data_IF_001408176293
#
_entry.id   IF_001408176293
#
_cell.length_a   1.000
_cell.length_b   1.000
_cell.length_c   1.000
_cell.angle_alpha   90.00
_cell.angle_beta   90.00
_cell.angle_gamma   90.00
#
_symmetry.space_group_name_H-M   'P 1'
#
loop_
_entity.id
_entity.type
_entity.pdbx_description
1 polymer ?
#
# COMPACT_ATOMS: atom_id res chain seq x y z
N UNK A 1 -2.28 12.82 -55.01
CA UNK A 1 -2.95 11.98 -54.81
C UNK A 1 -2.61 10.71 -53.16
N UNK A 2 -3.74 10.14 -52.88
CA UNK A 2 -3.91 10.04 -51.71
C UNK A 2 -3.09 8.51 -51.53
N UNK A 3 -2.36 7.99 -52.16
CA UNK A 3 -1.30 6.85 -52.76
C UNK A 3 -0.37 7.09 -53.26
N UNK A 4 0.72 6.53 -52.92
CA UNK A 4 2.10 7.05 -53.58
C UNK A 4 3.13 6.09 -53.27
N UNK A 5 4.29 6.00 -54.21
CA UNK A 5 5.55 5.00 -53.79
C UNK A 5 6.60 5.34 -53.40
N UNK A 6 7.04 5.31 -52.45
CA UNK A 6 8.30 5.94 -51.88
C UNK A 6 9.58 5.41 -52.94
N UNK A 7 10.96 6.01 -52.97
CA UNK A 7 11.76 6.05 -53.78
C UNK A 7 12.80 4.60 -53.36
N UNK A 8 12.57 4.58 -51.96
CA UNK A 8 13.32 3.69 -51.11
C UNK A 8 12.66 2.58 -50.05
N UNK A 9 11.16 2.44 -50.66
CA UNK A 9 10.33 1.54 -50.37
C UNK A 9 9.45 0.57 -51.41
N UNK A 10 9.37 -0.26 -51.28
CA UNK A 10 8.40 -1.35 -52.16
C UNK A 10 6.76 -1.15 -51.72
N UNK A 11 6.63 -1.14 -50.37
CA UNK A 11 5.41 -0.84 -49.83
C UNK A 11 4.73 0.51 -50.40
N UNK A 12 3.38 0.66 -50.61
CA UNK A 12 2.51 1.62 -51.06
C UNK A 12 2.24 2.46 -49.86
N UNK A 13 2.59 3.95 -50.05
CA UNK A 13 2.11 5.19 -48.96
C UNK A 13 1.33 5.67 -48.93
N UNK A 14 0.64 5.63 -47.90
CA UNK A 14 -1.03 6.77 -47.85
C UNK A 14 -0.57 8.21 -47.11
N UNK A 15 -1.50 9.52 -47.96
CA UNK A 15 -1.58 10.86 -47.55
C UNK A 15 -2.62 11.10 -47.04
N UNK A 16 -3.31 11.20 -45.32
CA UNK A 16 -4.81 11.44 -45.56
C UNK A 16 -4.50 12.66 -44.74
N UNK A 17 -5.51 13.71 -45.58
CA UNK A 17 -5.41 15.14 -43.89
C UNK A 17 -7.25 15.45 -44.29
N UNK A 18 -7.24 15.79 -42.72
CA UNK A 18 -8.54 15.63 -42.32
C UNK A 18 -8.56 16.37 -41.22
N UNK A 19 -9.52 17.60 -40.99
CA UNK A 19 -8.81 18.89 -40.18
C UNK A 19 -8.26 19.28 -39.96
N UNK A 20 -7.92 19.45 -40.72
CA UNK A 20 -6.33 20.40 -40.69
C UNK A 20 -4.49 19.30 -40.33
N UNK A 21 -5.28 18.50 -39.74
CA UNK A 21 -3.68 17.38 -39.54
C UNK A 21 -3.99 16.15 -41.07
N UNK A 22 -2.47 15.93 -41.26
CA UNK A 22 -2.32 14.89 -42.36
C UNK A 22 -1.06 14.08 -41.71
N UNK A 23 -1.95 12.66 -41.87
CA UNK A 23 -1.09 11.63 -41.65
C UNK A 23 -0.56 10.95 -42.80
N UNK A 24 0.51 10.32 -42.86
CA UNK A 24 1.87 10.10 -43.83
C UNK A 24 2.10 8.58 -43.22
N UNK A 25 2.04 7.44 -43.82
CA UNK A 25 2.62 6.18 -42.87
C UNK A 25 2.14 5.26 -44.34
N UNK A 26 3.39 4.16 -44.69
CA UNK A 26 3.11 2.79 -44.84
C UNK A 26 2.00 1.76 -45.10
N UNK A 27 1.47 2.11 -46.01
CA UNK A 27 0.39 0.46 -46.08
C UNK A 27 0.99 -0.81 -45.98
N UNK A 28 2.59 -0.81 -46.04
CA UNK A 28 2.64 -2.29 -45.60
C UNK A 28 2.63 -3.17 -46.34
N UNK A 29 1.99 -3.00 -47.54
CA UNK A 29 1.24 -4.00 -48.83
C UNK A 29 2.11 -3.46 -50.56
N UNK A 30 2.83 -4.31 -51.03
CA UNK A 30 2.85 -3.84 -52.61
C UNK A 30 2.07 -3.91 -53.61
N UNK A 31 0.51 -4.57 -53.13
CA UNK A 31 -0.81 -4.45 -53.57
C UNK A 31 -1.67 -2.79 -53.63
N UNK A 32 -1.80 -2.81 -54.50
CA UNK A 32 -2.26 -1.67 -55.16
C UNK A 32 -3.76 -1.56 -54.29
N UNK A 33 -4.33 -2.77 -54.61
CA UNK A 33 -5.84 -3.24 -54.59
C UNK A 33 -6.05 -3.14 -52.68
N UNK A 34 -5.34 -3.47 -52.15
CA UNK A 34 -4.83 -3.70 -50.50
C UNK A 34 -4.61 -2.40 -49.87
N UNK A 35 -3.40 -1.73 -50.27
CA UNK A 35 -3.06 -0.60 -50.18
C UNK A 35 -4.87 0.76 -50.34
N UNK A 36 -5.46 0.47 -51.08
CA UNK A 36 -6.59 1.38 -51.26
C UNK A 36 -7.23 0.88 -50.27
N UNK A 37 -7.81 -0.22 -50.00
CA UNK A 37 -9.03 -0.65 -49.08
C UNK A 37 -8.73 -0.26 -47.52
N UNK A 38 -6.90 -0.44 -47.42
CA UNK A 38 -6.24 -0.18 -46.28
C UNK A 38 -6.72 1.65 -46.46
N UNK A 39 -6.71 2.48 -47.07
CA UNK A 39 -6.65 3.76 -47.23
C UNK A 39 -8.25 4.13 -47.06
N UNK A 40 -8.61 3.66 -47.28
CA UNK A 40 -10.68 4.07 -47.24
C UNK A 40 -10.98 3.32 -46.30
N UNK A 41 -10.58 2.40 -45.62
CA UNK A 41 -10.92 2.07 -43.86
C UNK A 41 -10.45 3.17 -42.96
N UNK A 42 -9.02 3.64 -43.28
CA UNK A 42 -8.61 4.62 -42.15
C UNK A 42 -8.96 6.25 -42.58
N UNK A 43 -9.04 6.36 -43.85
CA UNK A 43 -9.77 7.65 -44.32
C UNK A 43 -11.07 7.61 -43.75
N UNK A 44 -12.11 6.93 -43.58
CA UNK A 44 -13.51 6.69 -42.89
C UNK A 44 -13.33 6.59 -41.39
N UNK A 45 -12.19 5.64 -41.09
CA UNK A 45 -12.05 6.39 -39.18
C UNK A 45 -11.94 7.60 -38.77
N UNK A 46 -10.76 8.18 -39.69
CA UNK A 46 -10.26 9.64 -39.32
C UNK A 46 -11.74 10.65 -39.38
N UNK A 47 -12.04 10.24 -40.75
CA UNK A 47 -13.60 11.22 -40.80
C UNK A 47 -14.66 11.09 -39.50
N UNK A 48 -14.67 9.83 -38.89
CA UNK A 48 -15.91 9.84 -37.89
C UNK A 48 -15.30 10.33 -36.90
N UNK A 49 -13.78 10.22 -36.53
CA UNK A 49 -13.30 10.85 -35.03
C UNK A 49 -13.58 12.22 -35.63
N UNK A 50 -13.26 13.30 -36.66
CA UNK A 50 -12.94 14.60 -36.36
C UNK A 50 -14.75 15.17 -36.84
N UNK A 51 -15.58 14.55 -37.11
CA UNK A 51 -17.04 15.17 -37.62
C UNK A 51 -17.89 14.49 -36.18
N UNK A 52 -17.60 13.47 -35.87
CA UNK A 52 -18.61 12.83 -35.07
C UNK A 52 -17.95 12.60 -33.46
N UNK A 53 -17.03 13.07 -33.07
CA UNK A 53 -15.98 13.24 -31.57
C UNK A 53 -15.62 11.86 -31.34
N UNK A 54 -15.99 10.80 -31.75
CA UNK A 54 -15.43 9.47 -31.78
C UNK A 54 -14.17 9.06 -31.54
N UNK A 55 -14.02 8.90 -30.19
CA UNK A 55 -12.42 9.06 -29.42
C UNK A 55 -11.73 7.61 -30.34
N UNK A 56 -10.68 7.70 -30.44
CA UNK A 56 -9.94 6.53 -30.36
C UNK A 56 -10.05 5.56 -29.72
N UNK A 57 -10.23 3.99 -30.31
CA UNK A 57 -10.60 3.02 -29.36
C UNK A 57 -8.71 2.54 -28.48
N UNK A 58 -8.96 3.14 -27.14
CA UNK A 58 -7.38 2.56 -26.52
C UNK A 58 -7.60 0.95 -25.90
N UNK A 59 -7.44 -0.28 -25.94
CA UNK A 59 -6.79 -1.18 -25.59
C UNK A 59 -6.73 -1.13 -23.92
N UNK A 60 -6.71 -2.25 -23.01
CA UNK A 60 -6.64 -2.13 -21.86
C UNK A 60 -5.12 -2.08 -21.50
N UNK A 61 -4.21 -2.84 -23.01
CA UNK A 61 -2.61 -2.54 -22.66
C UNK A 61 -2.29 -1.45 -22.65
N UNK A 62 -2.62 -0.58 -23.78
CA UNK A 62 -2.35 1.12 -23.61
C UNK A 62 -2.67 1.72 -22.41
N UNK A 63 -3.74 0.96 -21.54
CA UNK A 63 -4.09 1.97 -20.20
C UNK A 63 -3.15 1.94 -19.81
N UNK A 64 -2.85 0.58 -19.19
CA UNK A 64 -1.93 -0.28 -18.33
C UNK A 64 -0.25 0.42 -18.53
N UNK A 65 0.25 0.70 -19.51
CA UNK A 65 1.43 1.28 -20.17
C UNK A 65 1.66 2.49 -19.62
N UNK A 66 0.60 3.30 -19.80
CA UNK A 66 0.10 4.64 -19.70
C UNK A 66 0.08 4.78 -17.96
N UNK A 67 -0.43 4.13 -17.15
CA UNK A 67 -0.81 3.96 -15.95
C UNK A 67 0.52 3.50 -15.13
N UNK A 68 1.40 2.79 -15.61
CA UNK A 68 2.56 2.29 -14.77
C UNK A 68 3.72 3.15 -15.02
N UNK A 69 3.85 4.41 -16.19
CA UNK A 69 4.43 5.40 -16.70
C UNK A 69 4.28 6.72 -15.48
N UNK A 70 2.67 6.61 -15.19
CA UNK A 70 2.75 7.76 -14.45
C UNK A 70 2.52 7.78 -12.99
N UNK A 71 2.64 6.19 -13.01
CA UNK A 71 2.48 5.89 -11.35
C UNK A 71 3.71 5.35 -11.22
N UNK A 72 5.34 5.30 -11.71
CA UNK A 72 6.42 4.96 -11.46
C UNK A 72 7.12 4.82 -10.11
N UNK A 73 6.51 6.59 -9.67
CA UNK A 73 7.12 6.89 -8.18
C UNK A 73 6.24 6.51 -7.18
N UNK A 74 5.06 5.31 -7.07
CA UNK A 74 4.34 4.83 -6.09
C UNK A 74 5.57 3.82 -4.91
N UNK A 75 5.31 4.32 -4.42
CA UNK A 75 5.52 2.26 -3.21
C UNK A 75 5.49 1.51 -3.57
N UNK A 76 4.20 1.18 -3.91
CA UNK A 76 3.41 0.27 -4.30
C UNK A 76 3.57 -0.65 -6.07
N UNK A 77 4.33 0.18 -6.54
CA UNK A 77 4.46 0.60 -8.51
C UNK A 77 4.62 -1.22 -8.64
N UNK A 78 5.91 -1.84 -8.18
CA UNK A 78 5.73 -2.79 -8.10
C UNK A 78 4.92 -4.21 -7.91
N UNK A 79 4.29 -4.39 -6.78
CA UNK A 79 2.89 -4.85 -6.42
C UNK A 79 1.71 -4.59 -7.28
N UNK A 80 1.35 -3.37 -8.17
CA UNK A 80 0.81 -3.20 -9.07
C UNK A 80 1.02 -3.97 -10.44
N UNK A 81 2.40 -4.00 -10.59
CA UNK A 81 2.80 -4.39 -12.17
C UNK A 81 2.56 -6.20 -11.82
N UNK A 82 2.71 -6.56 -10.86
CA UNK A 82 2.46 -7.98 -10.42
C UNK A 82 0.84 -8.31 -10.47
N UNK A 83 -0.19 -7.38 -9.87
CA UNK A 83 -1.60 -7.51 -9.79
C UNK A 83 -2.14 -7.17 -11.44
N UNK A 84 -1.51 -6.46 -11.92
CA UNK A 84 -1.96 -5.86 -13.30
C UNK A 84 -1.30 -7.38 -14.64
N UNK A 85 -0.23 -7.80 -14.10
CA UNK A 85 -0.03 -9.17 -14.88
C UNK A 85 -0.78 -10.25 -14.58
N UNK A 86 -1.13 -10.24 -13.57
CA UNK A 86 -2.25 -11.54 -13.13
C UNK A 86 -3.76 -11.54 -14.04
N UNK A 87 -4.16 -9.77 -13.73
CA UNK A 87 -5.36 -9.45 -14.46
C UNK A 87 -5.36 -9.44 -16.02
N UNK A 88 -4.03 -9.67 -16.56
CA UNK A 88 -3.58 -9.54 -18.24
C UNK A 88 -4.39 -10.49 -19.09
N UNK A 89 -4.52 -11.75 -18.19
CA UNK A 89 -5.29 -12.65 -18.53
C UNK A 89 -6.55 -12.92 -18.84
N UNK A 90 -7.57 -11.70 -18.13
CA UNK A 90 -8.89 -11.71 -18.25
C UNK A 90 -8.79 -10.07 -19.62
N UNK A 91 -8.26 -9.36 -19.28
CA UNK A 91 -8.54 -7.95 -19.67
C UNK A 91 -7.20 -8.08 -21.03
N UNK A 92 -6.53 -8.57 -21.05
CA UNK A 92 -5.23 -8.21 -21.98
C UNK A 92 -6.13 -7.91 -23.57
N UNK A 93 -6.84 -9.17 -24.20
CA UNK A 93 -7.09 -8.94 -25.21
C UNK A 93 -8.25 -7.64 -25.82
N UNK A 94 -9.12 -7.04 -24.97
CA UNK A 94 -10.21 -6.28 -24.37
C UNK A 94 -9.81 -4.78 -24.67
N UNK A 95 -10.40 -4.03 -25.34
CA UNK A 95 -10.54 -2.38 -25.37
C UNK A 95 -11.07 -2.03 -24.10
N UNK A 96 -10.68 -0.95 -23.76
CA UNK A 96 -11.13 -0.17 -22.40
C UNK A 96 -13.05 0.16 -22.35
N UNK A 97 -13.38 0.04 -23.49
CA UNK A 97 -14.84 0.35 -23.91
C UNK A 97 -15.43 -1.33 -23.59
N UNK A 98 -14.63 -2.18 -23.94
CA UNK A 98 -15.25 -3.38 -23.61
C UNK A 98 -15.90 -4.05 -22.05
N UNK A 99 -14.66 -3.23 -21.35
CA UNK A 99 -14.74 -3.67 -19.93
C UNK A 99 -15.92 -3.18 -19.03
N UNK A 100 -16.96 -4.34 -19.15
CA UNK A 100 -18.45 -4.31 -18.66
C UNK A 100 -18.43 -4.99 -16.82
N UNK A 101 -19.68 -4.79 -16.79
CA UNK A 101 -19.95 -5.66 -15.03
C UNK A 101 -19.61 -6.99 -15.41
N UNK A 102 -19.44 -7.69 -16.41
CA UNK A 102 -19.97 -9.25 -16.77
C UNK A 102 -18.24 -9.28 -16.21
N UNK A 103 -17.49 -8.84 -17.13
CA UNK A 103 -15.93 -9.08 -17.29
C UNK A 103 -15.13 -8.97 -15.84
N UNK A 104 -15.85 -7.69 -14.82
CA UNK A 104 -15.52 -7.46 -14.06
C UNK A 104 -15.90 -8.84 -12.79
N UNK A 105 -17.26 -9.04 -13.10
CA UNK A 105 -17.57 -10.09 -12.30
C UNK A 105 -17.09 -11.43 -12.49
N UNK A 106 -16.80 -11.55 -13.50
CA UNK A 106 -15.63 -13.02 -13.80
C UNK A 106 -14.41 -12.68 -12.95
N UNK A 107 -13.72 -11.55 -13.29
CA UNK A 107 -12.47 -11.52 -12.65
C UNK A 107 -12.83 -11.31 -10.70
N UNK A 108 -13.49 -10.98 -10.52
CA UNK A 108 -14.21 -11.10 -9.28
C UNK A 108 -14.03 -12.41 -8.62
N UNK A 109 -14.80 -13.50 -9.36
CA UNK A 109 -15.22 -14.54 -9.16
C UNK A 109 -14.04 -15.21 -8.62
N UNK A 110 -13.26 -15.46 -9.80
CA UNK A 110 -12.10 -16.09 -10.32
C UNK A 110 -11.09 -15.58 -8.99
N UNK A 111 -10.72 -14.31 -8.40
CA UNK A 111 -9.71 -13.48 -7.76
C UNK A 111 -10.39 -14.35 -6.21
N UNK A 112 -11.74 -14.78 -5.85
CA UNK A 112 -12.05 -14.69 -4.64
C UNK A 112 -11.71 -16.28 -4.48
N UNK A 113 -12.15 -16.90 -5.58
CA UNK A 113 -11.60 -18.51 -5.26
C UNK A 113 -10.09 -18.56 -5.26
N UNK A 114 -9.17 -17.80 -5.29
CA UNK A 114 -7.62 -17.90 -4.89
C UNK A 114 -7.59 -17.07 -3.93
N UNK A 115 -8.14 -15.84 -3.24
CA UNK A 115 -7.96 -15.49 -2.35
C UNK A 115 -9.14 -14.23 -1.25
N UNK A 116 -8.58 -14.19 -0.14
CA UNK A 116 -9.47 -13.32 0.60
C UNK A 116 -10.31 -11.79 0.15
N UNK A 117 -11.21 -12.00 0.56
CA UNK A 117 -12.20 -10.83 -0.03
C UNK A 117 -11.61 -9.32 0.19
N UNK A 118 -10.60 -8.74 0.82
CA UNK A 118 -9.62 -8.15 1.26
C UNK A 118 -8.30 -8.09 -0.19
N UNK A 119 -7.72 -9.21 -0.37
CA UNK A 119 -7.02 -9.20 -1.54
C UNK A 119 -7.98 -8.89 -2.90
N UNK A 120 -8.96 -10.00 -3.12
CA UNK A 120 -9.72 -9.56 -4.15
C UNK A 120 -9.98 -7.93 -4.85
N UNK A 121 -10.25 -6.99 -3.20
CA UNK A 121 -10.59 -5.64 -3.24
C UNK A 121 -9.77 -4.80 -3.83
N UNK A 122 -8.11 -5.40 -3.47
CA UNK A 122 -7.51 -4.62 -3.86
C UNK A 122 -6.50 -4.41 -5.70
N UNK A 123 -7.17 -5.77 -6.11
CA UNK A 123 -7.38 -6.39 -7.30
C UNK A 123 -8.69 -5.67 -8.10
N UNK A 124 -9.53 -5.20 -7.51
CA UNK A 124 -10.91 -4.75 -8.01
C UNK A 124 -11.11 -3.10 -7.68
N UNK A 125 -10.01 -2.66 -7.09
CA UNK A 125 -9.86 -1.56 -6.89
C UNK A 125 -8.40 -0.58 -7.79
N UNK A 126 -7.51 -1.52 -8.17
CA UNK A 126 -6.51 -1.35 -8.99
C UNK A 126 -7.09 -1.12 -10.82
N UNK A 127 -8.31 -1.78 -11.09
CA UNK A 127 -9.05 -1.81 -12.17
C UNK A 127 -9.78 -0.50 -12.38
N UNK A 128 -10.72 -0.17 -11.04
CA UNK A 128 -11.48 1.09 -11.13
C UNK A 128 -10.63 1.98 -11.28
N UNK A 129 -9.12 2.50 -10.54
CA UNK A 129 -8.40 3.53 -10.66
C UNK A 129 -8.24 3.43 -11.95
N UNK A 130 -7.72 2.45 -12.59
CA UNK A 130 -7.35 3.09 -14.30
C UNK A 130 -8.03 3.21 -14.85
N UNK A 131 -9.71 2.64 -14.59
CA UNK A 131 -10.92 2.89 -15.65
C UNK A 131 -11.37 4.51 -15.44
N UNK A 132 -11.20 4.74 -14.00
CA UNK A 132 -11.76 6.22 -13.55
C UNK A 132 -10.41 7.36 -14.28
N UNK A 133 -9.28 6.58 -14.03
CA UNK A 133 -8.68 7.85 -14.99
C UNK A 133 -8.40 7.86 -16.46
N UNK A 134 -8.67 6.68 -16.98
CA UNK A 134 -8.47 6.85 -18.63
C UNK A 134 -10.32 7.33 -19.00
N UNK A 135 -11.30 7.26 -17.79
CA UNK A 135 -12.22 8.52 -17.89
C UNK A 135 -11.68 9.79 -17.86
N UNK A 136 -11.65 10.14 -16.64
CA UNK A 136 -11.25 11.83 -16.33
C UNK A 136 -10.05 12.30 -16.70
N UNK A 137 -9.29 12.09 -16.83
CA UNK A 137 -7.68 12.24 -16.90
C UNK A 137 -7.05 11.70 -18.13
N UNK A 138 -7.27 11.06 -18.95
CA UNK A 138 -6.58 10.31 -20.24
C UNK A 138 -8.23 11.32 -20.86
N UNK A 139 -9.33 11.03 -21.13
CA UNK A 139 -10.27 11.26 -21.89
C UNK A 139 -10.81 10.16 -22.69
N UNK A 140 -10.28 8.64 -22.36
CA UNK A 140 -10.02 7.88 -23.29
C UNK A 140 -11.66 7.00 -23.63
N UNK A 141 -12.24 7.25 -22.45
CA UNK A 141 -13.75 6.65 -22.42
C UNK A 141 -14.24 7.37 -21.91
N UNK A 142 -15.41 6.91 -22.34
CA UNK A 142 -16.82 8.06 -21.36
C UNK A 142 -17.62 7.61 -20.01
N UNK A 143 -17.75 6.51 -19.90
CA UNK A 143 -17.98 6.11 -19.09
C UNK A 143 -17.24 4.50 -18.63
N UNK A 144 -16.69 4.45 -17.48
CA UNK A 144 -16.28 3.12 -16.26
C UNK A 144 -17.41 2.66 -15.88
N UNK A 145 -17.21 1.58 -15.62
CA UNK A 145 -18.33 0.43 -14.74
C UNK A 145 -18.47 0.81 -13.54
N UNK A 146 -19.28 0.98 -12.70
CA UNK A 146 -19.44 1.06 -11.48
C UNK A 146 -18.56 -0.49 -11.02
N UNK A 147 -17.82 -0.89 -10.39
CA UNK A 147 -17.10 -1.51 -9.26
C UNK A 147 -17.51 -1.61 -8.29
N UNK A 148 -18.08 -2.39 -7.38
CA UNK A 148 -18.49 -2.74 -5.91
C UNK A 148 -17.20 -3.22 -5.50
N UNK A 149 -17.06 -2.54 -3.82
CA UNK A 149 -16.29 -3.80 -3.09
C UNK A 149 -16.46 -4.61 -1.90
N UNK A 150 -15.98 -5.91 -1.96
CA UNK A 150 -16.50 -6.32 -0.82
C UNK A 150 -16.69 -5.67 0.82
N UNK A 151 -17.93 -5.75 1.65
CA UNK A 151 -17.46 -4.91 2.93
C UNK A 151 -16.31 -5.87 3.54
N UNK A 152 -15.38 -5.33 4.12
CA UNK A 152 -14.47 -5.43 4.83
C UNK A 152 -14.79 -5.31 6.05
N UNK A 153 -14.68 -6.84 6.80
CA UNK A 153 -14.62 -7.34 8.16
C UNK A 153 -13.84 -6.15 8.96
N UNK A 154 -14.20 -5.60 10.07
CA UNK A 154 -13.44 -5.01 11.07
C UNK A 154 -11.61 -5.31 11.23
N UNK A 155 -10.52 -5.19 11.23
CA UNK A 155 -8.96 -5.49 11.40
C UNK A 155 -9.25 -5.93 12.50
N UNK A 156 -8.97 -7.28 12.83
CA UNK A 156 -8.74 -7.83 13.97
C UNK A 156 -8.08 -7.38 14.63
N UNK A 157 -8.47 -7.12 16.27
CA UNK A 157 -7.62 -6.12 16.88
C UNK A 157 -6.75 -7.49 17.73
N UNK A 158 -5.88 -7.89 18.11
CA UNK A 158 -5.07 -8.50 19.05
C UNK A 158 -4.10 -8.27 19.76
N UNK A 159 -4.04 -8.23 20.80
CA UNK A 159 -3.16 -7.90 21.85
C UNK A 159 -2.43 -8.78 22.86
N UNK A 160 -1.96 -9.08 23.45
CA UNK A 160 -0.99 -9.84 24.43
C UNK A 160 -1.61 -9.46 26.04
N UNK A 161 -1.56 -10.63 26.69
CA UNK A 161 -1.42 -10.35 27.76
C UNK A 161 0.12 -10.14 28.80
N UNK A 162 -0.26 -9.51 29.82
CA UNK A 162 1.01 -9.91 30.61
C UNK A 162 1.23 -11.38 31.05
N UNK A 163 0.78 -12.39 30.98
CA UNK A 163 1.03 -13.54 31.04
C UNK A 163 1.63 -14.44 29.98
N UNK A 164 1.08 -13.69 28.78
CA UNK A 164 1.13 -14.66 27.69
C UNK A 164 2.56 -13.62 26.85
N UNK A 165 3.01 -12.56 27.30
CA UNK A 165 4.19 -11.89 27.07
C UNK A 165 5.45 -12.53 28.08
N UNK A 166 5.39 -12.78 29.11
CA UNK A 166 6.21 -13.67 30.18
C UNK A 166 6.23 -15.26 29.53
N UNK A 167 5.19 -15.81 29.21
CA UNK A 167 5.86 -17.12 28.26
C UNK A 167 6.32 -17.04 27.14
N UNK A 168 6.22 -15.84 26.15
CA UNK A 168 6.69 -15.37 25.03
C UNK A 168 8.50 -15.38 25.44
N UNK A 169 9.03 -14.52 26.02
CA UNK A 169 9.77 -13.77 26.99
C UNK A 169 11.03 -15.71 26.97
N UNK A 170 10.45 -16.09 27.40
CA UNK A 170 11.23 -17.31 27.97
C UNK A 170 11.29 -17.95 26.99
N UNK A 171 10.76 -18.16 25.83
CA UNK A 171 10.70 -19.07 24.89
C UNK A 171 11.81 -18.19 23.57
N UNK A 172 11.94 -17.03 23.65
CA UNK A 172 12.35 -16.61 22.53
C UNK A 172 13.82 -16.08 22.75
N UNK A 173 14.78 -16.59 21.51
CA UNK A 173 16.25 -16.25 21.94
C UNK A 173 16.64 -14.91 21.59
N UNK A 174 17.92 -14.58 22.13
CA UNK A 174 18.54 -13.40 23.13
C UNK A 174 18.16 -11.99 22.09
N UNK A 175 18.36 -12.61 20.46
CA UNK A 175 18.55 -11.13 19.61
C UNK A 175 16.84 -10.75 19.72
N UNK A 176 15.88 -12.05 19.74
CA UNK A 176 14.39 -11.45 19.46
C UNK A 176 13.82 -10.90 20.71
N UNK A 177 13.89 -11.37 21.60
CA UNK A 177 13.77 -10.95 23.16
C UNK A 177 14.13 -9.44 23.35
N UNK A 178 14.98 -8.94 22.47
CA UNK A 178 15.54 -7.66 22.66
C UNK A 178 14.91 -6.62 21.71
N UNK A 179 14.70 -7.15 20.90
CA UNK A 179 13.88 -6.46 19.39
C UNK A 179 12.59 -6.21 19.48
N UNK A 180 11.67 -7.46 20.42
CA UNK A 180 10.32 -7.56 20.83
C UNK A 180 9.95 -6.62 22.07
N UNK A 181 11.00 -6.54 23.12
CA UNK A 181 10.60 -5.25 23.83
C UNK A 181 10.77 -4.05 23.94
N UNK A 182 11.67 -4.18 22.89
CA UNK A 182 11.95 -2.67 22.15
C UNK A 182 10.55 -2.11 21.61
N UNK A 183 10.25 -3.04 20.53
CA UNK A 183 8.83 -2.77 19.89
C UNK A 183 7.91 -2.48 20.84
N UNK A 184 7.66 -3.03 22.09
CA UNK A 184 6.63 -2.75 22.97
C UNK A 184 6.99 -1.53 23.56
N UNK A 185 8.34 -1.63 24.15
CA UNK A 185 8.55 -0.55 24.54
C UNK A 185 8.12 0.92 23.56
N UNK A 186 8.30 1.07 22.64
CA UNK A 186 8.04 1.79 21.46
C UNK A 186 6.72 2.61 20.83
N UNK A 187 6.39 1.41 20.61
CA UNK A 187 5.29 0.92 19.74
C UNK A 187 6.03 1.39 18.19
N UNK A 188 7.07 0.97 17.96
CA UNK A 188 7.76 1.28 16.67
C UNK A 188 7.04 0.30 15.54
N UNK A 189 6.91 0.27 14.02
CA UNK A 189 6.44 -0.38 13.18
C UNK A 189 7.90 -1.25 12.80
N UNK A 190 7.69 -2.47 12.24
CA UNK A 190 8.43 -3.46 12.19
C UNK A 190 9.87 -3.26 11.64
N UNK A 191 9.67 -2.54 10.27
CA UNK A 191 10.95 -1.96 9.55
C UNK A 191 11.65 -1.32 9.95
N UNK A 192 10.97 0.02 11.09
CA UNK A 192 11.71 0.49 11.91
C UNK A 192 12.83 0.10 13.08
N UNK A 193 12.05 -1.21 13.55
CA UNK A 193 12.53 -1.53 14.68
C UNK A 193 13.98 -2.30 13.83
N UNK A 194 13.45 -3.29 12.84
CA UNK A 194 14.62 -3.72 12.35
C UNK A 194 15.85 -3.52 11.69
N UNK A 195 15.44 -1.99 10.79
CA UNK A 195 16.50 -0.89 10.62
C UNK A 195 17.38 -0.07 11.38
N UNK A 196 16.86 -0.29 12.48
CA UNK A 196 17.03 1.41 13.00
C UNK A 196 18.85 1.26 13.68
N UNK A 197 19.07 2.09 13.39
CA UNK A 197 20.23 2.80 13.30
C UNK A 197 21.26 3.49 14.48
N UNK A 198 22.09 3.12 14.82
CA UNK A 198 22.76 4.00 16.28
C UNK A 198 22.72 6.00 15.93
N UNK A 199 23.29 5.94 14.88
CA UNK A 199 23.14 7.40 14.16
C UNK A 199 21.52 7.94 14.59
N UNK A 200 20.47 6.80 14.35
CA UNK A 200 19.31 7.69 14.82
C UNK A 200 19.00 7.62 16.44
N UNK A 201 19.77 7.49 16.76
CA UNK A 201 19.23 7.49 18.66
C UNK A 201 20.05 7.97 19.53
N UNK A 202 19.14 9.20 20.29
CA UNK A 202 20.34 9.92 20.95
C UNK A 202 19.74 9.52 22.23
N UNK A 203 20.88 8.67 22.58
CA UNK A 203 20.65 8.18 24.34
C UNK A 203 20.41 8.95 25.59
N UNK A 204 21.59 10.19 25.21
CA UNK A 204 21.25 11.35 26.29
C UNK A 204 19.72 12.22 26.40
N UNK A 205 19.22 12.43 25.44
CA UNK A 205 18.20 12.91 25.14
C UNK A 205 16.75 12.25 25.21
N UNK A 206 17.63 10.61 25.44
CA UNK A 206 16.33 9.33 25.06
C UNK A 206 15.39 9.51 24.09
N UNK A 207 15.64 9.94 22.79
CA UNK A 207 14.69 9.57 21.83
C UNK A 207 15.71 9.02 20.75
N UNK A 208 14.31 8.24 19.96
CA UNK A 208 15.20 8.08 18.53
C UNK A 208 14.14 8.27 17.45
N UNK A 209 14.84 8.56 16.25
CA UNK A 209 15.00 9.34 14.73
C UNK A 209 14.07 8.64 13.62
N UNK A 210 13.50 8.79 13.44
CA UNK A 210 12.36 7.54 12.14
C UNK A 210 12.73 9.12 11.24
N UNK A 211 13.84 8.59 10.34
CA UNK A 211 13.73 9.77 9.08
C UNK A 211 12.34 9.43 8.02
N UNK A 212 12.33 10.30 7.66
CA UNK A 212 11.01 10.85 6.40
C UNK A 212 11.25 9.33 5.49
N UNK A 213 11.97 8.83 4.89
CA UNK A 213 12.07 8.29 3.86
C UNK A 213 11.89 6.36 4.39
N UNK A 214 11.97 6.04 5.67
CA UNK A 214 11.46 5.07 6.45
C UNK A 214 10.62 5.16 6.76
N UNK A 215 9.67 6.29 7.51
CA UNK A 215 8.43 6.40 7.90
C UNK A 215 7.35 6.42 6.55
N UNK A 216 6.51 5.17 6.90
CA UNK A 216 5.26 4.85 5.79
C UNK A 216 4.49 6.12 5.54
N UNK A 217 4.72 7.24 6.55
CA UNK A 217 3.50 8.25 6.00
C UNK A 217 4.66 9.53 5.77
N UNK A 218 5.81 9.13 5.39
CA UNK A 218 6.84 10.08 4.69
C UNK A 218 7.28 11.25 5.82
N UNK A 219 7.26 11.79 7.07
CA UNK A 219 7.43 12.02 7.98
C UNK A 219 8.07 11.96 9.24
N UNK A 220 9.12 12.51 9.44
CA UNK A 220 10.24 12.65 10.54
C UNK A 220 9.33 11.92 11.55
N UNK A 221 9.61 10.77 12.76
CA UNK A 221 9.01 10.47 13.65
C UNK A 221 10.14 10.50 14.97
N UNK A 222 9.79 11.54 16.02
CA UNK A 222 10.54 11.55 17.02
C UNK A 222 9.50 10.71 18.29
N UNK A 223 10.83 9.44 18.31
CA UNK A 223 9.74 8.65 19.23
C UNK A 223 11.18 8.94 20.64
N UNK A 224 9.70 9.51 21.73
CA UNK A 224 10.14 9.36 23.22
C UNK A 224 10.99 7.86 23.57
N UNK A 225 11.81 7.68 24.53
CA UNK A 225 12.35 6.27 24.73
C UNK A 225 12.29 5.95 26.62
N UNK A 226 11.08 5.59 26.75
CA UNK A 226 10.99 5.22 27.89
C UNK A 226 12.13 4.47 28.84
N UNK A 227 12.43 4.01 29.61
CA UNK A 227 13.43 3.25 30.57
C UNK A 227 13.72 1.90 29.77
N UNK A 228 12.21 1.08 29.96
CA UNK A 228 12.71 -0.11 29.24
C UNK A 228 13.47 -0.04 27.82
N UNK A 229 12.98 0.66 26.81
CA UNK A 229 13.50 1.11 25.67
C UNK A 229 15.45 1.23 25.68
N UNK A 230 15.14 2.50 26.65
CA UNK A 230 17.04 2.50 27.08
C UNK A 230 17.87 1.39 28.09
N UNK A 231 16.81 0.75 28.33
CA UNK A 231 17.90 -0.64 29.26
C UNK A 231 18.02 -1.59 27.69
N UNK A 232 17.29 -1.96 26.59
CA UNK A 232 17.22 -2.55 25.58
C UNK A 232 18.57 -2.47 25.23
N UNK A 233 18.77 -1.05 24.53
CA UNK A 233 19.72 -0.12 23.85
C UNK A 233 20.86 -0.34 24.54
N UNK A 234 21.16 0.06 25.74
CA UNK A 234 22.47 -0.28 26.63
C UNK A 234 22.59 -1.94 26.43
N UNK A 235 21.77 -3.00 26.75
CA UNK A 235 22.12 -4.13 26.01
C UNK A 235 22.49 -4.43 24.82
N UNK A 236 22.52 -3.40 23.94
CA UNK A 236 22.81 -3.68 22.19
C UNK A 236 24.11 -2.84 22.02
N UNK A 237 24.40 -2.18 22.69
CA UNK A 237 25.36 -1.08 22.74
C UNK A 237 26.76 -1.81 22.62
N UNK A 238 27.84 -1.81 21.50
CA UNK A 238 28.89 -2.01 21.38
C UNK A 238 28.68 -3.62 20.88
N UNK A 239 27.65 -3.81 20.24
CA UNK A 239 27.41 -5.14 19.58
C UNK A 239 27.71 -4.78 17.45
N UNK A 240 27.35 -4.27 17.49
CA UNK A 240 27.49 -3.49 16.01
C UNK A 240 27.31 -2.13 15.85
N UNK A 241 28.48 -1.72 14.80
CA UNK A 241 28.76 -0.34 14.61
C UNK A 241 27.37 0.17 14.34
N UNK A 242 26.98 0.44 13.02
CA UNK A 242 25.54 0.83 12.76
C UNK A 242 24.40 0.62 13.30
N UNK A 243 23.55 -0.96 13.12
CA UNK A 243 22.49 -1.55 13.17
C UNK A 243 22.27 -1.81 15.14
N UNK A 244 21.31 -1.14 15.29
CA UNK A 244 21.02 -1.44 16.49
C UNK A 244 20.96 -3.33 17.41
N UNK A 245 19.84 -3.89 16.14
CA UNK A 245 19.40 -4.86 16.11
C UNK A 245 20.01 -6.10 15.06
N UNK A 246 21.00 -7.01 15.81
CA UNK A 246 21.76 -8.12 14.61
C UNK A 246 21.78 -9.31 15.30
N UNK A 247 21.86 -10.57 14.63
CA UNK A 247 22.05 -11.86 14.71
C UNK A 247 23.21 -12.42 14.10
N UNK A 248 24.24 -12.73 14.90
CA UNK A 248 25.20 -13.42 14.81
C UNK A 248 26.68 -12.21 13.70
N UNK A 249 26.78 -11.23 14.06
CA UNK A 249 26.53 -9.78 13.37
C UNK A 249 26.46 -9.32 12.00
N UNK A 250 25.18 -9.87 11.89
CA UNK A 250 24.49 -9.62 10.62
C UNK A 250 23.43 -8.63 10.89
N UNK A 251 22.77 -7.61 10.53
CA UNK A 251 21.89 -7.09 10.43
C UNK A 251 20.25 -8.08 10.42
N UNK A 252 18.97 -7.60 11.20
CA UNK A 252 18.03 -8.21 11.20
C UNK A 252 17.46 -8.42 9.77
N UNK A 253 16.88 -8.96 8.93
CA UNK A 253 16.55 -8.76 7.54
C UNK A 253 14.79 -8.80 8.05
N UNK A 254 13.90 -10.07 8.97
CA UNK A 254 13.52 -10.45 9.28
C UNK A 254 12.29 -10.88 10.71
N UNK A 255 11.42 -10.02 11.03
CA UNK A 255 10.98 -10.70 12.65
C UNK A 255 10.39 -12.20 12.55
N UNK A 256 9.56 -12.20 11.90
CA UNK A 256 8.33 -13.49 11.29
C UNK A 256 9.21 -14.68 10.81
N UNK A 257 9.68 -14.79 11.56
CA UNK A 257 11.28 -16.66 11.21
C UNK A 257 10.48 -17.66 11.53
N UNK A 258 11.20 -18.96 11.55
CA UNK A 258 10.63 -19.98 11.73
C UNK A 258 10.96 -19.64 13.74
N UNK A 259 11.90 -19.25 14.36
CA UNK A 259 11.87 -19.49 15.50
C UNK A 259 11.03 -18.48 16.37
N UNK A 260 10.61 -17.34 15.55
CA UNK A 260 9.49 -16.50 15.99
C UNK A 260 8.02 -17.94 16.36
N UNK A 261 8.07 -18.05 15.09
CA UNK A 261 7.03 -19.12 15.00
C UNK A 261 6.80 -20.28 15.99
N UNK A 262 7.81 -20.69 16.27
CA UNK A 262 8.04 -21.98 17.26
C UNK A 262 8.20 -21.46 19.09
N UNK A 263 8.81 -20.11 18.75
CA UNK A 263 8.62 -19.51 20.34
C UNK A 263 7.09 -19.34 20.60
N UNK A 264 6.69 -18.78 19.60
CA UNK A 264 4.69 -18.62 20.09
C UNK A 264 4.26 -20.15 20.29
N UNK A 265 4.30 -20.83 19.61
CA UNK A 265 3.67 -22.17 20.02
C UNK A 265 3.91 -23.12 21.13
N UNK A 266 5.53 -22.46 21.38
CA UNK A 266 6.17 -23.37 22.94
C UNK A 266 5.08 -22.33 24.15
N UNK A 267 5.09 -21.06 23.67
CA UNK A 267 4.50 -20.01 24.13
C UNK A 267 2.42 -19.94 24.37
N UNK A 268 2.42 -21.35 24.33
CA UNK A 268 1.04 -21.30 23.43
C UNK A 268 -0.11 -20.45 23.02
N UNK A 269 0.45 -19.79 22.15
CA UNK A 269 -0.01 -18.24 21.73
C UNK A 269 -0.26 -18.70 20.26
N UNK A 270 -2.00 -18.63 20.00
CA UNK A 270 -2.22 -18.56 18.63
C UNK A 270 -2.49 -17.52 18.01
N UNK A 271 -2.32 -17.41 16.46
CA UNK A 271 -3.10 -16.53 15.78
C UNK A 271 -2.10 -14.63 16.21
N UNK A 272 -1.16 -15.10 16.27
CA UNK A 272 -0.35 -14.15 17.15
C UNK A 272 1.09 -13.74 16.08
N UNK A 273 1.34 -12.23 15.50
CA UNK A 273 1.99 -11.80 14.12
C UNK A 273 2.95 -10.89 15.06
N UNK A 274 3.80 -10.63 14.89
CA UNK A 274 4.88 -9.80 14.73
C UNK A 274 4.38 -8.38 15.21
N UNK A 275 3.45 -7.85 14.07
CA UNK A 275 2.59 -6.69 13.99
C UNK A 275 2.07 -6.37 15.31
N UNK A 276 1.37 -7.09 15.18
CA UNK A 276 0.32 -6.95 16.63
C UNK A 276 1.46 -6.57 17.99
N UNK A 277 2.43 -7.20 17.97
CA UNK A 277 3.19 -6.00 19.11
C UNK A 277 3.04 -4.94 19.58
N UNK A 278 2.48 -4.06 18.19
CA UNK A 278 2.11 -2.63 18.03
C UNK A 278 0.81 -2.49 18.62
N UNK A 279 -0.19 -3.23 18.49
CA UNK A 279 -1.39 -3.63 18.71
C UNK A 279 -1.54 -3.78 20.27
N UNK A 280 -0.75 -4.31 20.92
CA UNK A 280 -0.51 -4.72 22.53
C UNK A 280 0.20 -3.45 23.01
N UNK A 281 1.42 -3.00 22.59
CA UNK A 281 1.23 -1.59 22.96
C UNK A 281 0.50 -0.35 23.36
N UNK A 282 -0.60 -0.18 21.90
CA UNK A 282 -1.21 0.84 21.83
C UNK A 282 -2.32 0.75 22.59
N UNK A 283 -3.03 -0.49 22.96
CA UNK A 283 -3.85 -1.48 23.62
C UNK A 283 -3.63 -1.03 25.35
N UNK A 284 -1.80 -1.30 25.81
CA UNK A 284 -1.66 -1.38 27.17
C UNK A 284 -1.53 0.33 27.41
N UNK A 285 -0.70 1.10 26.48
CA UNK A 285 -1.35 2.18 26.75
C UNK A 285 -2.61 3.46 27.18
N UNK A 286 -3.38 2.22 26.47
CA UNK A 286 -5.01 3.16 26.59
C UNK A 286 -5.17 2.37 28.32
N UNK A 287 -5.23 1.52 28.27
CA UNK A 287 -5.19 0.18 29.38
C UNK A 287 -4.14 1.57 30.89
N UNK A 288 -3.50 1.64 30.65
CA UNK A 288 -2.45 2.53 31.52
C UNK A 288 -2.91 4.33 31.65
N UNK A 289 -4.26 4.60 30.44
CA UNK A 289 -4.44 5.64 30.63
C UNK A 289 -4.21 7.04 29.63
N UNK A 290 -3.35 6.71 28.73
CA UNK A 290 -3.05 7.63 28.04
C UNK A 290 -4.00 8.18 26.86
N UNK A 291 -4.30 9.35 27.24
CA UNK A 291 -5.27 9.83 26.02
C UNK A 291 -5.07 9.83 24.72
N UNK A 292 -6.09 9.84 23.73
CA UNK A 292 -6.16 9.44 22.41
C UNK A 292 -5.28 10.10 21.49
N UNK A 293 -5.02 10.85 21.98
CA UNK A 293 -4.35 12.46 20.99
C UNK A 293 -2.80 12.39 21.48
N UNK A 294 -2.29 11.82 22.80
CA UNK A 294 -1.02 11.19 23.25
C UNK A 294 -0.43 10.50 22.09
N UNK A 295 -1.21 9.30 22.29
CA UNK A 295 -1.20 8.32 21.78
C UNK A 295 -1.34 7.85 20.49
N UNK A 296 -2.04 8.80 19.89
CA UNK A 296 -1.73 9.29 18.21
C UNK A 296 -0.34 9.79 17.55
N UNK A 297 -0.17 10.80 18.86
CA UNK A 297 1.00 11.29 18.58
C UNK A 297 2.34 10.41 18.83
N UNK A 298 2.18 9.44 19.92
CA UNK A 298 2.85 8.80 20.06
C UNK A 298 3.58 7.47 19.08
N UNK A 299 2.46 7.19 18.21
CA UNK A 299 2.50 6.16 17.68
C UNK A 299 2.48 6.92 16.01
N UNK A 300 2.84 8.33 15.66
CA UNK A 300 2.61 8.56 14.64
C UNK A 300 1.39 8.56 13.77
N UNK A 301 0.35 8.35 13.82
CA UNK A 301 -0.91 8.17 13.85
C UNK A 301 -0.97 9.60 12.82
N UNK A 302 -1.93 9.43 11.50
CA UNK A 302 -1.97 10.43 10.83
C UNK A 302 -3.43 11.12 10.94
N UNK A 303 -4.43 9.88 11.36
CA UNK A 303 -5.72 10.76 12.07
C UNK A 303 -6.28 9.93 12.91
N UNK A 304 -7.34 10.85 14.00
CA UNK A 304 -7.45 10.00 14.92
C UNK A 304 -8.62 8.66 14.82
N UNK A 305 -9.50 8.86 13.74
CA UNK A 305 -10.28 7.21 13.47
C UNK A 305 -9.01 6.07 13.80
N UNK A 306 -7.78 6.26 13.51
CA UNK A 306 -6.65 5.40 13.20
C UNK A 306 -6.68 4.82 14.84
N UNK A 307 -6.93 5.90 15.34
CA UNK A 307 -6.52 5.05 16.82
C UNK A 307 -7.53 5.16 18.00
N UNK A 308 -9.06 5.99 16.96
CA UNK A 308 -10.19 5.17 17.84
C UNK A 308 -10.64 4.01 18.21
N UNK A 309 -10.38 3.13 17.43
CA UNK A 309 -10.44 1.36 18.16
C UNK A 309 -9.72 1.24 19.23
N UNK A 310 -8.85 1.83 19.59
CA UNK A 310 -8.53 1.82 21.27
C UNK A 310 -9.19 2.65 22.12
N UNK A 311 -10.26 3.43 21.64
CA UNK A 311 -10.58 4.60 22.36
C UNK A 311 -11.51 3.72 23.49
N UNK A 312 -12.34 2.31 23.26
CA UNK A 312 -13.15 1.65 24.33
C UNK A 312 -12.35 1.32 25.21
N UNK A 313 -11.22 0.87 25.10
CA UNK A 313 -10.36 0.54 25.84
C UNK A 313 -9.83 1.03 27.06
N UNK A 314 -10.18 2.22 27.48
CA UNK A 314 -9.90 2.61 28.96
C UNK A 314 -11.47 2.66 29.75
N UNK A 315 -11.45 1.80 30.34
CA UNK A 315 -12.50 1.53 30.93
C UNK A 315 -12.81 2.60 32.38
N UNK A 316 -11.45 3.14 32.87
CA UNK A 316 -11.68 4.27 34.21
C UNK A 316 -11.64 5.64 34.15
N UNK A 317 -11.15 5.71 32.71
CA UNK A 317 -10.97 7.38 32.31
C UNK A 317 -11.83 8.32 32.37
N UNK A 318 -13.42 7.82 32.42
CA UNK A 318 -14.40 9.02 32.00
C UNK A 318 -14.98 9.16 33.46
N UNK A 319 -14.78 8.42 34.78
CA UNK A 319 -14.97 8.24 36.17
C UNK A 319 -13.81 9.17 36.46
N UNK A 320 -12.35 8.92 36.29
CA UNK A 320 -11.60 9.78 36.67
C UNK A 320 -11.55 11.05 36.23
N UNK A 321 -12.12 11.23 34.90
CA UNK A 321 -12.18 12.45 34.37
C UNK A 321 -13.23 13.56 35.09
N UNK A 322 -14.48 13.01 35.29
CA UNK A 322 -15.56 13.06 35.66
C UNK A 322 -15.35 14.10 36.95
N UNK A 323 -14.33 13.01 37.89
CA UNK A 323 -13.43 13.75 39.15
C UNK A 323 -12.81 14.60 39.29
N UNK A 324 -12.32 15.17 38.06
CA UNK A 324 -11.14 16.23 37.66
C UNK A 324 -12.23 17.50 38.54
N UNK A 325 -13.86 17.84 38.30
CA UNK A 325 -14.21 18.96 38.41
C UNK A 325 -14.57 18.73 40.56
N UNK A 326 -14.75 18.14 40.90
CA UNK A 326 -15.00 17.65 42.34
C UNK A 326 -13.72 18.50 43.12
N UNK A 327 -12.49 18.42 42.72
CA UNK A 327 -11.64 18.96 43.04
C UNK A 327 -11.70 21.03 42.63
N UNK A 328 -12.87 21.52 41.90
CA UNK A 328 -12.73 22.40 42.40
C UNK A 328 -13.92 23.28 42.46
N UNK A 329 -15.84 22.06 42.51
CA UNK A 329 -16.17 21.84 43.57
C UNK A 329 -16.62 22.15 45.16
N UNK A 330 -15.68 21.32 45.11
CA UNK A 330 -15.29 21.27 46.76
C UNK A 330 -14.59 22.05 47.51
N UNK A 331 -13.82 23.45 46.41
CA UNK A 331 -13.09 24.74 46.70
C UNK A 331 -14.34 25.45 47.41
N UNK A 332 -15.49 25.00 46.60
CA UNK A 332 -16.66 26.57 46.77
C UNK A 332 -17.29 26.36 47.95
N UNK A 333 -17.93 25.40 48.23
CA UNK A 333 -18.25 24.91 49.70
C UNK A 333 -17.41 25.27 51.21
#
# INVERSE_FOLDING_TARGET
MSLYKRKNSSYWWLKITIGGRTIQRSTGTEDKTKAQEYHDTLKAQLWQQDRLGVKPTHSWREGVVRWLIETSDKATHLEDKRKLAWMHQYLGDLTLNDINQDVIDKIRSAKLKEASKATTNRYLALIRSILIRARDEWEWIDKAPKIRLFKESNSRERSLTSDQLQALMQELPAHQRETVMFALATGLRQRNVLELEWSQVNLELRHAWIHAGQSKNRRPIAVPLNDTAMQVLQRQLGKHETRVFTYLGKPLKAANTKAWSNALKRAGITDFRWHDLRHTWATWQRQAGTPTHELQRLGGWRTGAMVERYAHLAPDHLATAAKRLDAKLMATF
#
